data_IF_298257243686
#
_entry.id   IF_298257243686
#
_cell.length_a   1.000
_cell.length_b   1.000
_cell.length_c   1.000
_cell.angle_alpha   90.00
_cell.angle_beta   90.00
_cell.angle_gamma   90.00
#
_symmetry.space_group_name_H-M   'P 1'
#
loop_
_entity.id
_entity.type
_entity.pdbx_description
1 polymer ?
#
# COMPACT_ATOMS: atom_id res chain seq x y z
N UNK A 1 23.40 -9.56 -9.18
CA UNK A 1 22.50 -8.69 -8.03
C UNK A 1 21.49 -8.79 -8.06
N UNK A 2 20.19 -9.76 -7.32
CA UNK A 2 19.03 -9.69 -7.36
C UNK A 2 18.37 -8.55 -6.34
N UNK A 3 16.99 -8.56 -7.34
CA UNK A 3 16.58 -6.99 -6.55
C UNK A 3 15.19 -7.81 -6.78
N UNK A 4 14.31 -7.48 -5.94
CA UNK A 4 12.74 -7.47 -5.74
C UNK A 4 11.91 -6.62 -5.58
N UNK A 5 10.67 -6.60 -6.08
CA UNK A 5 9.85 -5.71 -5.90
C UNK A 5 8.80 -6.23 -4.96
N UNK A 6 8.45 -5.15 -4.12
CA UNK A 6 7.12 -5.26 -3.10
C UNK A 6 6.12 -4.14 -3.78
N UNK A 7 4.92 -4.71 -3.81
CA UNK A 7 3.79 -4.03 -3.78
C UNK A 7 3.26 -4.42 -2.65
N UNK A 8 2.54 -3.44 -2.36
CA UNK A 8 1.17 -3.30 -0.93
C UNK A 8 0.16 -2.40 -1.65
N UNK A 9 -1.24 -3.04 -1.56
CA UNK A 9 -2.12 -2.47 -2.06
C UNK A 9 -3.00 -1.25 -0.73
N UNK A 10 -3.54 -0.80 -1.43
CA UNK A 10 -4.81 0.16 -0.12
C UNK A 10 -5.75 0.94 -0.64
N UNK A 11 -6.84 0.73 0.29
CA UNK A 11 -8.19 2.25 -0.14
C UNK A 11 -6.88 3.46 0.20
N UNK A 12 -7.32 4.60 -0.46
CA UNK A 12 -6.97 6.10 0.09
C UNK A 12 -7.49 6.39 1.65
N UNK A 13 -8.94 5.73 1.37
CA UNK A 13 -9.67 5.93 2.76
C UNK A 13 -8.82 4.96 4.09
N UNK A 14 -8.19 4.04 3.80
CA UNK A 14 -7.32 3.36 5.27
C UNK A 14 -7.13 3.73 6.26
N UNK A 15 -6.69 3.92 7.14
CA UNK A 15 -6.66 4.50 8.55
C UNK A 15 -5.77 3.40 9.22
N UNK A 16 -4.82 3.90 9.91
CA UNK A 16 -4.08 3.13 10.94
C UNK A 16 -4.16 4.13 12.21
N UNK A 17 -4.32 3.69 13.53
CA UNK A 17 -3.79 5.16 14.32
C UNK A 17 -4.33 6.71 14.02
N UNK A 18 -5.13 6.49 13.65
CA UNK A 18 -5.96 8.38 13.09
C UNK A 18 -4.72 8.42 11.79
N UNK A 19 -3.98 8.21 11.15
CA UNK A 19 -2.94 8.11 10.14
C UNK A 19 -3.76 7.58 8.89
N UNK A 20 -3.69 8.14 7.68
CA UNK A 20 -3.38 7.24 6.80
C UNK A 20 -2.79 6.23 6.57
N UNK A 21 -3.20 4.74 5.97
CA UNK A 21 -2.44 3.38 6.28
C UNK A 21 -1.36 3.57 5.31
N UNK A 22 -0.96 3.74 3.98
CA UNK A 22 -0.36 3.79 3.14
C UNK A 22 0.98 4.88 4.15
N UNK A 23 0.53 5.89 4.65
CA UNK A 23 1.67 6.93 5.13
C UNK A 23 2.61 6.47 6.76
N UNK A 24 1.58 5.69 7.28
CA UNK A 24 2.50 4.94 8.48
C UNK A 24 3.24 3.87 7.60
N UNK A 25 3.02 3.17 6.52
CA UNK A 25 3.61 2.38 6.03
C UNK A 25 5.16 3.13 5.23
N UNK A 26 5.06 4.08 4.42
CA UNK A 26 6.06 4.69 3.91
C UNK A 26 6.94 5.10 4.76
N UNK A 27 6.89 5.79 6.41
CA UNK A 27 7.09 6.62 7.40
C UNK A 27 8.13 5.26 7.98
N UNK A 28 7.30 4.14 8.11
CA UNK A 28 8.39 3.20 8.81
C UNK A 28 9.21 2.65 7.59
N UNK A 29 9.00 2.75 6.23
CA UNK A 29 10.23 1.82 5.24
C UNK A 29 11.10 3.19 5.21
N UNK A 30 10.85 4.29 5.00
CA UNK A 30 11.84 5.08 5.41
C UNK A 30 12.64 5.21 6.87
N UNK A 31 11.88 4.94 8.23
CA UNK A 31 12.47 4.79 9.02
C UNK A 31 13.65 3.20 9.20
N UNK A 32 13.25 2.60 8.57
CA UNK A 32 13.80 1.14 8.56
C UNK A 32 15.30 1.29 7.40
N UNK A 33 15.42 2.16 6.70
CA UNK A 33 16.30 2.18 6.20
C UNK A 33 15.94 1.32 4.84
N UNK A 34 14.87 1.31 4.29
CA UNK A 34 14.90 1.19 2.80
C UNK A 34 15.46 2.06 1.65
N UNK A 35 15.74 1.68 0.44
CA UNK A 35 16.42 2.60 -0.40
C UNK A 35 15.51 3.42 -0.82
N UNK A 36 14.14 2.90 -0.83
CA UNK A 36 13.28 3.96 -1.39
C UNK A 36 12.01 2.84 -1.93
N UNK A 37 10.70 4.29 -1.65
CA UNK A 37 9.06 3.95 -2.18
C UNK A 37 8.84 4.68 -2.94
N UNK A 38 7.79 4.36 -3.97
CA UNK A 38 6.88 4.93 -4.72
C UNK A 38 5.69 4.81 -4.46
N UNK A 39 4.46 6.03 -3.88
CA UNK A 39 3.48 5.79 -4.28
C UNK A 39 2.81 6.29 -5.21
N UNK A 40 1.93 5.26 -6.01
CA UNK A 40 0.88 5.59 -6.96
C UNK A 40 -0.93 5.92 -6.70
N UNK A 41 -1.46 6.62 -6.94
CA UNK A 41 -2.92 6.74 -7.03
C UNK A 41 -3.57 6.09 -8.24
N UNK A 42 -4.42 4.59 -8.02
CA UNK A 42 -4.91 4.58 -8.89
C UNK A 42 -6.37 5.37 -9.58
N UNK A 43 -7.11 5.53 -10.46
CA UNK A 43 -7.77 5.85 -11.17
C UNK A 43 -9.54 5.18 -10.73
N UNK A 44 -8.81 3.91 -10.40
CA UNK A 44 -10.11 2.65 -10.72
C UNK A 44 -9.35 1.49 -9.72
N UNK A 45 -10.50 0.42 -9.60
CA UNK A 45 -9.71 -0.10 -9.16
C UNK A 45 -10.82 -1.28 -8.18
N UNK A 46 -10.48 -2.84 -8.08
CA UNK A 46 -11.84 -3.48 -7.23
C UNK A 46 -10.79 -4.56 -6.48
N UNK A 47 -11.62 -5.02 -5.30
CA UNK A 47 -10.55 -6.29 -4.23
C UNK A 47 -12.19 -7.01 -3.86
N UNK A 48 -11.50 -7.78 -3.56
CA UNK A 48 -12.41 -9.20 -3.00
C UNK A 48 -13.21 -8.81 -1.92
N UNK A 49 -13.11 -8.03 -1.00
CA UNK A 49 -13.51 -7.63 0.04
C UNK A 49 -14.25 -5.75 -0.44
N UNK A 50 -14.39 -5.28 -1.50
CA UNK A 50 -15.09 -4.69 -1.69
C UNK A 50 -15.97 -4.47 -3.36
N UNK A 51 -17.34 -4.20 -2.79
CA UNK A 51 -18.21 -4.20 -4.67
C UNK A 51 -17.41 -3.15 -5.46
N UNK A 52 -16.90 -3.72 -6.60
CA UNK A 52 -16.37 -3.03 -7.85
C UNK A 52 -16.60 -1.19 -7.54
N UNK A 53 -15.47 -0.48 -7.29
CA UNK A 53 -15.42 1.07 -7.48
C UNK A 53 -15.37 1.40 -8.62
N UNK A 54 -16.34 1.75 -9.47
CA UNK A 54 -16.62 2.50 -10.55
C UNK A 54 -17.01 3.75 -10.41
N UNK A 55 -16.80 4.75 -10.85
CA UNK A 55 -17.07 6.08 -10.82
C UNK A 55 -18.25 6.42 -11.36
N UNK A 56 -19.43 5.85 -11.14
CA UNK A 56 -20.79 5.84 -11.31
C UNK A 56 -21.43 6.58 -10.54
N UNK A 57 -22.53 7.60 -10.93
CA UNK A 57 -23.18 8.42 -10.19
C UNK A 57 -24.23 8.26 -9.10
N UNK A 58 -23.86 6.99 -8.23
CA UNK A 58 -24.90 6.78 -7.36
C UNK A 58 -23.88 6.10 -6.04
N UNK A 59 -22.03 5.78 -6.11
CA UNK A 59 -21.71 5.87 -4.67
C UNK A 59 -19.80 6.87 -5.41
N UNK A 60 -20.41 7.60 -6.30
CA UNK A 60 -19.19 9.06 -6.39
C UNK A 60 -18.22 9.74 -4.87
N UNK A 61 -17.20 9.27 -4.91
CA UNK A 61 -16.26 9.13 -4.03
C UNK A 61 -16.11 7.99 -2.36
N UNK A 62 -15.25 7.08 -2.15
CA UNK A 62 -13.81 7.83 -2.32
C UNK A 62 -12.98 7.22 -1.88
N UNK A 63 -12.66 6.03 -2.22
CA UNK A 63 -11.58 5.09 -1.88
C UNK A 63 -10.69 4.45 -3.20
N UNK A 64 -10.14 5.40 -3.47
CA UNK A 64 -9.16 4.86 -4.74
C UNK A 64 -8.25 4.21 -4.06
N UNK A 65 -7.53 3.19 -4.96
CA UNK A 65 -6.44 2.39 -4.73
C UNK A 65 -5.15 3.36 -4.75
N UNK A 66 -4.43 2.84 -3.67
CA UNK A 66 -3.02 3.76 -3.62
C UNK A 66 -2.46 1.78 -3.25
N UNK A 67 -1.06 2.45 -4.25
CA UNK A 67 -0.07 1.35 -4.15
C UNK A 67 1.45 1.74 -3.88
N UNK A 68 2.17 1.66 -2.98
CA UNK A 68 3.54 1.13 -2.29
C UNK A 68 3.84 0.49 -3.02
N UNK A 69 4.96 0.89 -4.00
CA UNK A 69 6.62 -0.06 -4.32
C UNK A 69 7.40 0.28 -4.14
N UNK A 70 7.86 -0.75 -3.65
CA UNK A 70 9.61 -0.73 -2.87
C UNK A 70 10.73 -1.88 -3.97
N UNK A 71 12.06 -1.89 -4.46
CA UNK A 71 12.86 -2.08 -5.05
C UNK A 71 13.67 -1.74 -4.28
N UNK A 72 13.99 -3.46 -3.92
CA UNK A 72 15.23 -3.22 -3.41
C UNK A 72 15.77 -4.78 -3.41
N UNK A 73 17.04 -4.72 -2.67
CA UNK A 73 17.74 -6.45 -3.08
C UNK A 73 17.39 -7.63 -1.87
N UNK A 74 17.38 -8.62 -2.28
CA UNK A 74 17.12 -9.78 -1.74
C UNK A 74 17.37 -9.94 -0.19
N UNK A 75 18.14 -9.40 0.11
CA UNK A 75 18.96 -9.46 1.53
C UNK A 75 18.07 -8.30 2.60
N UNK A 76 17.84 -7.52 1.58
CA UNK A 76 17.13 -6.16 2.47
C UNK A 76 15.08 -6.44 2.58
N UNK A 77 14.78 -6.79 1.40
CA UNK A 77 13.34 -7.16 1.96
C UNK A 77 12.74 -8.28 2.37
N UNK A 78 13.70 -9.47 3.30
CA UNK A 78 12.85 -10.35 4.23
C UNK A 78 13.25 -9.58 5.16
N UNK A 79 13.33 -8.05 5.84
CA UNK A 79 13.18 -7.44 6.62
C UNK A 79 11.93 -6.91 7.03
N UNK A 80 11.21 -6.45 6.03
CA UNK A 80 9.87 -5.91 5.59
C UNK A 80 8.97 -7.16 6.12
N UNK A 81 9.24 -8.61 5.77
CA UNK A 81 7.98 -9.45 5.27
C UNK A 81 7.67 -10.32 6.45
N UNK A 82 7.94 -10.07 7.48
CA UNK A 82 7.65 -10.21 8.83
C UNK A 82 6.55 -10.27 9.35
N UNK A 83 5.23 -10.45 9.05
CA UNK A 83 3.77 -10.29 9.81
C UNK A 83 3.11 -9.07 9.39
N UNK A 84 2.65 -9.07 8.32
CA UNK A 84 1.64 -8.31 7.75
C UNK A 84 0.14 -8.86 7.93
N UNK A 85 0.03 -10.09 9.09
CA UNK A 85 -1.05 -10.38 9.64
C UNK A 85 -1.86 -9.29 10.25
N UNK A 86 -2.52 -8.33 9.98
CA UNK A 86 -3.29 -7.47 10.70
C UNK A 86 -5.16 -8.44 10.45
N UNK A 87 -4.94 -9.08 11.67
CA UNK A 87 -6.12 -9.81 11.75
C UNK A 87 -7.19 -8.41 12.23
N UNK A 88 -7.98 -8.25 11.82
CA UNK A 88 -9.54 -7.84 12.24
C UNK A 88 -10.42 -9.04 12.13
#
# INVERSE_FOLDING_TARGET
MKVKLLRIYFGESDRFEGKTAYHVVVEYLKRSGISGATVFRGIEGYSVHSILHTASILRLSGDLPIVVEVIETEERVNLGSTRASLRS
#
